data_IF_871044220035
#
_entry.id   IF_871044220035
#
_cell.length_a   1.000
_cell.length_b   1.000
_cell.length_c   1.000
_cell.angle_alpha   90.00
_cell.angle_beta   90.00
_cell.angle_gamma   90.00
#
_symmetry.space_group_name_H-M   'P 1'
#
loop_
_entity.id
_entity.type
_entity.pdbx_description
1 polymer ?
#
# COMPACT_ATOMS: atom_id res chain seq x y z
N UNK A 1 -7.56 11.92 10.56
CA UNK A 1 -8.79 12.72 9.99
C UNK A 1 -9.89 13.33 10.93
N UNK A 2 -10.31 14.37 10.81
CA UNK A 2 -11.69 15.03 11.73
C UNK A 2 -13.06 14.29 11.40
N UNK A 3 -13.87 14.15 12.44
CA UNK A 3 -15.03 13.16 11.82
C UNK A 3 -15.99 14.15 11.36
N UNK A 4 -16.02 16.06 11.12
CA UNK A 4 -16.75 16.71 10.24
C UNK A 4 -16.40 15.88 8.85
N UNK A 5 -15.06 15.96 8.27
CA UNK A 5 -14.31 15.38 7.12
C UNK A 5 -14.92 13.91 6.88
N UNK A 6 -15.12 13.28 7.85
CA UNK A 6 -15.44 11.59 7.17
C UNK A 6 -16.68 12.11 7.22
N UNK A 7 -17.36 12.40 7.86
CA UNK A 7 -19.28 13.15 7.61
C UNK A 7 -19.20 13.44 6.30
N UNK A 8 -18.54 14.69 5.32
CA UNK A 8 -18.61 14.95 4.39
C UNK A 8 -18.55 14.37 3.20
N UNK A 9 -17.27 13.15 3.47
CA UNK A 9 -17.24 12.20 2.28
C UNK A 9 -17.96 11.28 2.25
N UNK A 10 -18.73 10.85 3.28
CA UNK A 10 -19.96 9.90 3.56
C UNK A 10 -21.62 10.48 2.71
N UNK A 11 -21.53 11.19 3.15
CA UNK A 11 -22.75 12.65 2.66
C UNK A 11 -22.27 12.43 1.26
N UNK A 12 -21.76 13.06 1.10
CA UNK A 12 -21.03 13.30 -0.81
C UNK A 12 -21.44 11.92 -1.66
N UNK A 13 -20.83 11.02 -1.17
CA UNK A 13 -20.20 9.68 -1.61
C UNK A 13 -21.48 8.83 -1.79
N UNK A 14 -22.70 9.05 -0.83
CA UNK A 14 -24.11 8.23 -0.63
C UNK A 14 -24.68 8.94 -1.66
N UNK A 15 -24.34 10.74 -1.57
CA UNK A 15 -25.69 11.74 -2.73
C UNK A 15 -25.24 10.90 -4.62
N UNK A 16 -23.87 11.19 -4.39
CA UNK A 16 -23.45 10.67 -6.02
C UNK A 16 -23.20 9.49 -6.07
N UNK A 17 -23.50 8.22 -5.06
CA UNK A 17 -23.51 6.83 -5.11
C UNK A 17 -22.47 6.43 -5.64
N UNK A 18 -21.10 6.87 -5.75
CA UNK A 18 -19.50 6.74 -5.68
C UNK A 18 -19.00 6.98 -5.08
N UNK A 19 -17.82 6.15 -4.80
CA UNK A 19 -16.76 6.62 -4.10
C UNK A 19 -15.84 7.46 -3.77
N UNK A 20 -15.63 8.82 -2.91
CA UNK A 20 -14.65 9.40 -2.91
C UNK A 20 -13.53 8.95 -2.05
N UNK A 21 -12.37 9.69 -3.04
CA UNK A 21 -11.13 9.28 -2.01
C UNK A 21 -10.55 10.40 -1.87
N UNK A 22 -9.99 11.04 -1.00
CA UNK A 22 -8.76 11.74 -0.60
C UNK A 22 -7.46 11.48 -0.73
N UNK A 23 -5.98 12.03 -0.67
CA UNK A 23 -4.95 11.58 -0.36
C UNK A 23 -4.64 12.97 0.20
N UNK A 24 -3.68 12.37 1.63
CA UNK A 24 -3.84 13.49 2.88
C UNK A 24 -2.21 13.78 2.55
N UNK A 25 -1.50 14.12 2.67
CA UNK A 25 -0.04 14.54 3.03
C UNK A 25 0.45 14.49 4.81
N UNK A 26 1.81 14.32 4.92
CA UNK A 26 1.92 14.07 6.50
C UNK A 26 1.37 15.51 7.25
N UNK A 27 1.62 16.58 6.59
CA UNK A 27 1.17 18.02 7.22
C UNK A 27 -0.53 18.16 7.15
N UNK A 28 -0.77 17.04 6.96
CA UNK A 28 -2.44 17.25 6.91
C UNK A 28 -3.07 17.71 5.97
N UNK A 29 -2.60 18.35 4.67
CA UNK A 29 -2.66 18.74 3.56
C UNK A 29 -3.68 17.93 2.59
N UNK A 30 -4.95 17.79 2.15
CA UNK A 30 -5.49 17.32 1.20
C UNK A 30 -4.77 17.85 -0.08
N UNK A 31 -4.02 16.79 -1.13
CA UNK A 31 -3.57 16.69 -2.13
C UNK A 31 -4.28 16.90 -3.23
N UNK A 32 -5.12 15.38 -3.23
CA UNK A 32 -5.85 15.23 -4.48
C UNK A 32 -7.24 14.83 -3.97
N UNK A 33 -8.46 14.94 -4.03
CA UNK A 33 -9.46 14.67 -4.12
C UNK A 33 -10.26 13.44 -5.60
N UNK A 34 -10.57 12.31 -5.03
CA UNK A 34 -10.84 11.56 -6.53
C UNK A 34 -11.68 11.01 -6.53
N UNK A 35 -13.03 11.16 -7.41
CA UNK A 35 -14.50 10.33 -7.34
C UNK A 35 -14.35 9.34 -8.24
N UNK A 36 -14.35 8.34 -7.95
CA UNK A 36 -14.26 6.51 -8.35
C UNK A 36 -15.84 6.68 -8.42
N UNK A 37 -15.66 5.65 -8.92
CA UNK A 37 -16.93 4.43 -9.07
C UNK A 37 -17.89 3.92 -8.08
N UNK A 38 -18.56 2.92 -8.32
CA UNK A 38 -19.43 2.19 -7.04
C UNK A 38 -18.32 1.17 -6.83
N UNK A 39 -17.22 0.48 -7.66
CA UNK A 39 -16.47 -0.42 -7.74
C UNK A 39 -15.10 0.02 -6.35
N UNK A 40 -14.76 1.28 -7.01
CA UNK A 40 -13.36 1.42 -6.64
C UNK A 40 -13.32 3.05 -7.51
N UNK A 41 -12.03 3.37 -6.86
CA UNK A 41 -11.36 4.80 -7.18
C UNK A 41 -10.05 4.46 -7.94
N UNK A 42 -9.49 5.34 -9.05
CA UNK A 42 -8.63 5.20 -9.63
C UNK A 42 -7.68 6.24 -8.80
N UNK A 43 -6.94 6.30 -8.52
CA UNK A 43 -5.27 7.00 -7.94
C UNK A 43 -4.77 7.57 -9.46
N UNK A 44 -4.66 9.17 -9.73
CA UNK A 44 -3.58 9.79 -9.91
C UNK A 44 -2.30 9.88 -10.24
N UNK A 45 -1.81 10.15 -11.27
CA UNK A 45 -0.10 9.71 -11.38
C UNK A 45 -0.05 10.98 -9.88
N UNK A 46 1.38 10.78 -9.51
CA UNK A 46 1.75 11.36 -7.55
C UNK A 46 3.02 11.57 -8.24
N UNK A 47 3.39 12.69 -9.60
CA UNK A 47 4.44 13.56 -9.69
C UNK A 47 5.02 14.23 -8.79
N UNK A 48 4.09 14.91 -8.30
CA UNK A 48 4.80 16.03 -7.01
C UNK A 48 5.03 14.96 -5.36
N UNK A 49 4.75 13.80 -5.86
CA UNK A 49 5.06 12.84 -4.58
C UNK A 49 5.83 11.70 -5.39
N UNK A 50 7.25 12.13 -5.51
CA UNK A 50 7.98 10.86 -6.11
C UNK A 50 8.52 10.31 -4.50
N UNK A 51 8.64 8.67 -5.26
CA UNK A 51 9.11 7.65 -4.07
C UNK A 51 10.62 7.80 -3.81
N UNK A 52 11.48 8.12 -4.89
CA UNK A 52 12.67 8.39 -4.84
C UNK A 52 13.40 7.42 -3.62
N UNK A 53 14.27 7.92 -2.83
CA UNK A 53 15.08 6.56 -2.03
C UNK A 53 13.88 6.70 -0.33
N UNK A 54 12.84 7.28 -0.52
CA UNK A 54 12.01 6.63 0.70
C UNK A 54 11.30 5.60 1.33
N UNK A 55 11.15 5.12 2.29
CA UNK A 55 10.61 3.98 2.43
C UNK A 55 9.70 4.37 2.41
N UNK A 56 8.32 4.87 2.90
CA UNK A 56 7.18 5.70 2.50
C UNK A 56 7.09 6.70 1.03
N UNK A 57 6.05 7.06 0.76
CA UNK A 57 5.88 7.80 0.14
C UNK A 57 5.26 9.26 0.88
N UNK A 58 4.95 9.54 1.80
CA UNK A 58 4.80 10.68 2.71
C UNK A 58 2.92 10.77 2.11
N UNK A 59 1.74 9.97 1.80
CA UNK A 59 0.94 10.24 1.10
C UNK A 59 -0.16 9.08 1.60
N UNK A 60 -1.13 9.28 2.49
CA UNK A 60 -1.83 8.25 2.94
C UNK A 60 -3.67 8.64 2.22
N UNK A 61 -4.27 7.28 1.61
CA UNK A 61 -5.56 7.43 1.24
C UNK A 61 -6.18 6.98 1.71
N UNK A 62 -7.53 7.99 2.12
CA UNK A 62 -9.03 7.58 2.61
C UNK A 62 -9.94 7.75 1.68
N UNK A 63 -10.36 6.99 1.40
CA UNK A 63 -11.77 6.48 0.85
C UNK A 63 -12.83 5.72 1.32
N UNK A 64 -14.17 6.19 0.78
CA UNK A 64 -15.01 5.73 1.06
C UNK A 64 -15.46 4.18 0.31
N UNK A 65 -16.66 3.38 1.19
CA UNK A 65 -16.67 1.97 0.46
C UNK A 65 -18.60 2.14 0.87
N UNK A 66 -19.31 1.99 0.04
CA UNK A 66 -20.78 2.13 -0.31
C UNK A 66 -21.84 1.43 0.45
N UNK A 67 -21.28 -0.31 0.76
CA UNK A 67 -21.81 -1.09 1.30
C UNK A 67 -21.29 -1.42 2.92
N UNK A 68 -19.76 -0.70 3.31
CA UNK A 68 -19.32 -1.20 4.65
C UNK A 68 -18.34 -2.64 4.32
N UNK A 69 -18.03 -2.30 3.00
CA UNK A 69 -16.94 -3.76 2.52
C UNK A 69 -15.68 -3.18 3.14
N UNK A 70 -14.65 -4.43 3.58
CA UNK A 70 -13.73 -4.54 4.16
C UNK A 70 -12.47 -4.08 2.93
N UNK A 71 -11.65 -3.80 3.28
CA UNK A 71 -10.62 -3.46 2.21
C UNK A 71 -10.33 -4.34 0.84
N UNK A 72 -10.18 -4.13 -0.05
CA UNK A 72 -10.15 -4.82 -1.14
C UNK A 72 -8.98 -5.31 -1.69
N UNK A 73 -8.93 -6.12 -2.64
CA UNK A 73 -7.47 -6.36 -3.01
C UNK A 73 -6.40 -5.68 -4.06
N UNK A 74 -7.81 -4.51 -4.45
CA UNK A 74 -6.83 -3.37 -5.12
C UNK A 74 -6.56 -1.84 -3.93
N UNK A 75 -7.10 -2.45 -3.12
CA UNK A 75 -6.72 -1.04 -1.90
C UNK A 75 -5.16 -1.29 -1.35
N UNK A 76 -5.46 -2.98 -0.88
CA UNK A 76 -3.96 -3.18 -0.75
C UNK A 76 -2.59 -3.50 -1.79
N UNK A 77 -2.68 -3.51 -2.76
CA UNK A 77 -2.57 -3.07 -4.03
C UNK A 77 -1.46 -2.10 -4.44
N UNK A 78 -3.03 -0.94 -4.23
CA UNK A 78 -2.36 0.37 -3.99
C UNK A 78 -1.69 1.06 -3.17
N UNK A 79 -1.94 0.31 -2.10
CA UNK A 79 -0.99 0.70 -0.68
C UNK A 79 0.80 0.12 -1.33
N UNK A 80 0.85 -1.49 -1.45
CA UNK A 80 2.16 -2.02 -1.62
C UNK A 80 2.80 -1.24 -2.92
N UNK A 81 1.89 -0.94 -4.14
CA UNK A 81 2.37 -0.75 -5.19
C UNK A 81 2.98 1.17 -5.25
N UNK A 82 2.54 2.10 -4.70
CA UNK A 82 2.32 3.28 -4.20
C UNK A 82 3.36 3.25 -3.04
N UNK A 83 3.32 2.28 -2.16
CA UNK A 83 4.29 2.64 -1.20
C UNK A 83 3.55 4.35 -0.26
N UNK A 84 1.89 4.09 -0.18
CA UNK A 84 1.05 4.66 0.43
C UNK A 84 1.98 4.84 2.40
N UNK A 85 1.52 5.74 3.01
CA UNK A 85 1.81 5.80 4.43
C UNK A 85 1.03 4.81 5.16
N UNK A 86 -0.29 4.92 4.51
CA UNK A 86 -1.39 4.13 4.71
C UNK A 86 -2.84 4.00 3.70
N UNK A 87 -3.48 3.54 4.02
CA UNK A 87 -4.64 3.49 3.30
C UNK A 87 -6.10 3.26 4.36
N UNK A 88 -7.06 4.02 4.25
CA UNK A 88 -8.51 3.74 5.13
C UNK A 88 -9.48 4.03 4.20
N UNK A 89 -10.16 2.58 4.33
CA UNK A 89 -11.69 2.69 3.79
C UNK A 89 -12.78 3.16 5.33
N UNK A 90 -13.63 4.28 4.75
CA UNK A 90 -14.46 4.27 5.23
C UNK A 90 -15.90 3.83 5.18
N UNK A 91 -16.71 2.83 5.90
CA UNK A 91 -17.70 2.46 5.44
C UNK A 91 -19.07 3.50 5.60
N UNK A 92 -19.80 3.29 4.42
CA UNK A 92 -21.24 4.26 4.57
C UNK A 92 -22.41 3.53 5.26
N UNK A 93 -22.68 4.37 6.14
CA UNK A 93 -24.14 3.87 7.11
C UNK A 93 -25.20 5.18 6.87
N UNK A 94 -26.23 4.66 5.74
CA UNK A 94 -27.18 6.20 5.89
C UNK A 94 -26.69 7.13 5.53
N UNK A 95 -25.73 7.33 4.74
CA UNK A 95 -25.08 8.83 4.66
C UNK A 95 -23.87 8.92 5.72
N UNK A 96 -23.90 8.40 7.15
CA UNK A 96 -22.68 8.89 8.07
C UNK A 96 -21.62 7.66 7.74
N UNK A 97 -20.56 8.43 8.32
CA UNK A 97 -19.55 7.27 8.49
C UNK A 97 -19.92 5.88 9.71
N UNK A 98 -19.46 4.74 9.22
CA UNK A 98 -19.86 3.62 9.87
C UNK A 98 -18.60 3.10 10.43
N UNK A 99 -18.50 2.09 9.88
CA UNK A 99 -16.73 0.93 9.98
C UNK A 99 -16.05 1.45 9.30
N UNK A 100 -14.65 1.63 10.22
CA UNK A 100 -13.33 1.94 9.16
C UNK A 100 -12.45 0.51 9.46
N UNK A 101 -11.89 0.51 8.09
CA UNK A 101 -10.58 -0.23 7.91
C UNK A 101 -9.37 0.40 7.74
N UNK A 102 -7.97 0.35 8.47
CA UNK A 102 -6.93 0.76 7.74
C UNK A 102 -5.85 0.14 7.54
N UNK A 103 -4.95 0.26 6.47
CA UNK A 103 -4.18 -1.04 6.22
C UNK A 103 -2.67 0.14 6.38
N UNK A 104 -1.55 -1.02 6.74
CA UNK A 104 -0.50 0.10 6.55
C UNK A 104 0.94 -1.25 6.04
N UNK A 105 1.59 -0.70 5.44
CA UNK A 105 2.68 -1.76 5.17
C UNK A 105 3.68 -2.21 6.31
N UNK A 106 4.07 -3.41 6.35
CA UNK A 106 5.12 -3.93 7.11
C UNK A 106 6.27 -3.88 7.05
N UNK A 107 7.31 -3.56 8.14
CA UNK A 107 8.78 -3.87 7.30
C UNK A 107 9.37 -5.33 7.41
N UNK A 108 9.00 -6.30 8.25
CA UNK A 108 9.46 -7.52 7.98
C UNK A 108 8.24 -7.98 7.06
N UNK A 109 9.28 -9.03 6.01
CA UNK A 109 8.58 -9.24 4.76
C UNK A 109 8.14 -10.57 5.18
N UNK A 110 7.59 -11.22 5.95
CA UNK A 110 7.07 -12.47 6.61
C UNK A 110 5.55 -12.09 6.40
N UNK A 111 4.92 -10.48 6.36
CA UNK A 111 3.49 -10.23 6.19
C UNK A 111 3.55 -8.69 5.48
N UNK A 112 3.00 -8.77 4.24
CA UNK A 112 3.65 -7.27 3.35
C UNK A 112 2.79 -6.18 4.31
N UNK A 113 1.49 -6.66 4.80
CA UNK A 113 0.39 -5.26 5.71
C UNK A 113 0.09 -5.33 6.86
N UNK A 114 -0.21 -4.93 7.73
CA UNK A 114 -1.33 -5.39 8.99
C UNK A 114 -2.46 -4.37 8.49
N UNK A 115 -3.81 -4.96 9.02
CA UNK A 115 -4.71 -4.60 9.12
C UNK A 115 -5.81 -3.95 10.43
N UNK A 116 -6.20 -2.67 10.73
CA UNK A 116 -6.71 -2.53 11.69
C UNK A 116 -8.50 -2.07 11.43
N UNK A 117 -8.95 -3.18 12.25
CA UNK A 117 -10.87 -2.59 11.86
C UNK A 117 -11.42 -1.96 13.58
N UNK A 118 -12.19 -1.10 12.52
CA UNK A 118 -13.03 -0.64 13.91
C UNK A 118 -14.42 -0.49 13.34
N UNK A 119 -15.92 -1.17 14.38
CA UNK A 119 -16.84 -1.61 14.19
C UNK A 119 -17.61 0.33 13.81
N UNK A 120 -17.16 1.35 14.29
CA UNK A 120 -17.33 2.73 14.29
C UNK A 120 -16.17 3.51 13.82
N UNK A 121 -16.33 4.61 13.01
CA UNK A 121 -15.08 5.73 12.90
C UNK A 121 -15.09 6.00 13.70
N UNK A 122 -15.84 6.72 14.79
CA UNK A 122 -15.78 7.03 15.93
C UNK A 122 -14.97 6.46 16.83
N UNK A 123 -14.72 5.26 16.67
CA UNK A 123 -13.64 4.49 18.20
C UNK A 123 -12.35 4.78 17.81
N UNK A 124 -11.78 5.01 16.46
CA UNK A 124 -10.94 4.82 15.46
C UNK A 124 -9.64 5.70 16.49
N UNK A 125 -9.20 5.03 17.50
CA UNK A 125 -7.91 5.97 18.13
C UNK A 125 -6.23 5.64 17.41
N UNK A 126 -6.07 6.65 16.52
CA UNK A 126 -4.62 6.33 16.16
C UNK A 126 -4.07 7.41 15.62
N UNK A 127 -3.32 8.31 16.48
CA UNK A 127 -2.49 9.39 16.33
C UNK A 127 -1.40 9.25 15.36
N UNK A 128 -1.81 9.39 14.14
CA UNK A 128 -0.86 9.25 12.92
C UNK A 128 0.61 9.73 12.67
N UNK A 129 0.50 10.93 13.66
CA UNK A 129 1.89 11.54 13.22
C UNK A 129 3.04 10.58 13.93
N UNK A 130 3.39 9.92 15.43
CA UNK A 130 3.58 9.26 15.98
C UNK A 130 4.18 8.12 15.16
N UNK A 131 3.09 7.38 15.20
CA UNK A 131 3.01 6.45 14.18
C UNK A 131 3.29 6.29 12.62
N UNK A 132 3.25 6.74 11.94
CA UNK A 132 3.79 6.87 11.16
C UNK A 132 5.00 7.01 10.75
N UNK A 133 5.68 8.30 11.66
CA UNK A 133 7.27 8.74 11.93
C UNK A 133 7.97 7.37 12.29
N UNK A 134 7.57 6.11 13.41
CA UNK A 134 7.73 5.15 13.99
C UNK A 134 8.04 4.17 12.74
N UNK A 135 6.96 3.88 11.92
CA UNK A 135 6.85 2.91 10.95
C UNK A 135 8.07 3.56 9.94
N UNK A 136 8.07 4.33 9.44
CA UNK A 136 9.42 4.89 8.81
C UNK A 136 10.27 4.64 9.10
N UNK A 137 10.48 5.29 10.40
CA UNK A 137 12.07 4.73 10.67
C UNK A 137 12.34 3.27 10.79
N UNK A 138 11.15 2.53 11.46
CA UNK A 138 11.68 1.04 11.15
C UNK A 138 11.75 0.53 9.95
N UNK A 139 10.60 1.04 8.74
CA UNK A 139 10.97 0.08 7.40
C UNK A 139 12.29 1.11 6.86
N UNK A 140 13.15 2.18 7.15
CA UNK A 140 14.39 2.50 6.69
C UNK A 140 15.22 1.53 7.74
N UNK A 141 15.11 1.36 8.84
CA UNK A 141 15.80 -0.22 9.42
C UNK A 141 16.00 -1.04 8.86
N UNK A 142 14.60 -1.98 8.92
CA UNK A 142 14.64 -2.83 8.05
C UNK A 142 15.19 -3.07 6.32
N UNK A 143 15.60 -1.91 5.63
CA UNK A 143 16.01 -2.43 3.99
C UNK A 143 17.23 -2.87 4.76
N UNK A 144 16.99 -4.14 3.84
CA UNK A 144 18.60 -5.03 3.71
C UNK A 144 19.21 -4.25 2.84
N UNK A 145 19.08 -2.72 2.05
CA UNK A 145 20.00 -1.99 1.73
C UNK A 145 20.39 -1.03 1.89
N UNK A 146 21.58 -0.27 2.00
CA UNK A 146 21.47 1.22 2.15
C UNK A 146 20.76 2.07 0.90
N UNK A 147 20.63 3.66 0.87
CA UNK A 147 20.55 4.32 0.15
C UNK A 147 21.58 4.69 -0.19
N UNK A 148 22.77 4.59 0.07
CA UNK A 148 24.42 4.78 0.04
C UNK A 148 24.81 3.70 -1.03
N UNK A 149 24.17 2.65 -1.06
CA UNK A 149 24.78 0.93 -1.67
C UNK A 149 25.08 1.58 -2.76
N UNK A 150 26.27 1.91 -3.10
CA UNK A 150 26.40 1.68 -4.42
C UNK A 150 26.84 0.66 -5.57
N UNK A 151 26.74 -0.47 -4.93
CA UNK A 151 26.45 -1.89 -5.62
C UNK A 151 25.37 -1.88 -6.81
N UNK A 152 25.79 -2.58 -8.21
CA UNK A 152 24.53 -2.71 -9.17
C UNK A 152 23.76 -3.17 -8.39
N UNK A 153 22.40 -2.80 -8.72
CA UNK A 153 20.71 -3.50 -8.60
C UNK A 153 20.68 -4.57 -9.44
N UNK A 154 19.93 -5.40 -8.97
CA UNK A 154 19.31 -6.19 -9.96
C UNK A 154 18.07 -7.07 -9.59
N UNK A 155 16.83 -7.28 -10.22
CA UNK A 155 15.78 -7.76 -10.43
C UNK A 155 16.52 -9.24 -10.83
N UNK A 156 15.99 -10.25 -9.78
CA UNK A 156 16.14 -11.75 -10.74
C UNK A 156 14.25 -11.82 -10.94
N UNK A 157 14.52 -12.49 -12.18
CA UNK A 157 13.37 -13.10 -13.20
C UNK A 157 13.14 -14.37 -13.62
N UNK A 158 12.79 -15.38 -13.01
CA UNK A 158 12.52 -16.70 -13.48
C UNK A 158 11.19 -17.07 -13.67
N UNK A 159 11.40 -17.26 -15.08
CA UNK A 159 10.10 -17.54 -16.37
C UNK A 159 10.68 -19.40 -16.54
N UNK A 160 9.80 -20.06 -16.19
CA UNK A 160 9.96 -21.65 -16.77
C UNK A 160 8.52 -22.52 -16.37
N UNK A 161 8.47 -23.33 -17.41
CA UNK A 161 7.50 -24.57 -16.92
C UNK A 161 8.22 -25.44 -16.06
N UNK A 162 9.10 -25.40 -15.48
CA UNK A 162 9.26 -26.31 -14.17
C UNK A 162 8.96 -26.22 -13.07
N UNK A 163 8.99 -27.31 -12.24
CA UNK A 163 8.02 -27.24 -10.65
C UNK A 163 8.46 -25.50 -9.92
N UNK A 164 7.46 -25.51 -8.89
CA UNK A 164 7.69 -24.11 -8.64
C UNK A 164 9.09 -24.73 -7.52
N UNK A 165 9.30 -25.54 -7.28
CA UNK A 165 10.45 -25.78 -6.17
C UNK A 165 11.91 -26.00 -7.03
N UNK A 166 11.90 -26.39 -8.14
CA UNK A 166 13.40 -26.40 -8.99
C UNK A 166 13.53 -24.74 -9.18
N UNK A 167 12.61 -24.01 -9.68
CA UNK A 167 12.29 -22.52 -10.08
C UNK A 167 12.92 -21.63 -8.96
N UNK A 168 12.22 -22.36 -7.52
CA UNK A 168 12.79 -21.35 -6.00
C UNK A 168 14.32 -21.91 -6.14
N UNK A 169 14.63 -23.18 -5.85
CA UNK A 169 16.28 -23.87 -6.07
C UNK A 169 17.45 -23.01 -6.46
N UNK A 170 17.05 -22.74 -8.24
CA UNK A 170 17.40 -21.96 -9.04
C UNK A 170 17.78 -20.37 -9.05
N UNK A 171 16.86 -20.07 -8.50
CA UNK A 171 16.67 -18.57 -8.09
C UNK A 171 17.88 -18.28 -6.86
N UNK A 172 17.83 -19.14 -6.13
CA UNK A 172 18.41 -18.87 -4.24
C UNK A 172 20.17 -19.27 -4.78
N UNK A 173 20.49 -19.97 -5.99
CA UNK A 173 21.54 -20.10 -6.17
C UNK A 173 21.86 -19.13 -7.13
N UNK A 174 20.77 -18.40 -8.11
CA UNK A 174 21.45 -16.93 -8.89
C UNK A 174 21.39 -15.61 -7.77
N UNK A 175 20.67 -15.93 -6.76
CA UNK A 175 21.31 -14.64 -5.39
C UNK A 175 22.44 -14.87 -4.69
N UNK A 176 23.11 -16.17 -4.87
CA UNK A 176 24.25 -16.34 -4.08
C UNK A 176 25.46 -15.97 -5.35
N UNK A 177 25.13 -16.45 -6.88
CA UNK A 177 26.06 -15.63 -7.92
C UNK A 177 25.78 -14.26 -7.85
N UNK A 178 24.98 -13.67 -8.14
CA UNK A 178 24.54 -12.23 -7.41
C UNK A 178 25.38 -11.54 -5.97
N UNK A 179 25.06 -12.22 -5.35
CA UNK A 179 26.22 -11.78 -3.82
C UNK A 179 27.75 -11.94 -4.04
N UNK A 180 28.45 -13.11 -5.06
CA UNK A 180 29.35 -13.03 -5.60
C UNK A 180 30.14 -11.99 -6.27
N UNK A 181 29.17 -11.82 -6.95
CA UNK A 181 29.19 -10.68 -8.25
C UNK A 181 29.15 -8.91 -8.00
N UNK A 182 29.20 -9.02 -6.54
CA UNK A 182 28.94 -7.48 -5.66
C UNK A 182 27.62 -7.14 -6.41
N UNK A 183 26.61 -7.66 -6.81
CA UNK A 183 25.47 -7.17 -7.21
C UNK A 183 24.08 -7.35 -5.89
N UNK A 184 23.67 -6.17 -6.00
CA UNK A 184 22.51 -6.29 -5.29
C UNK A 184 20.96 -6.73 -5.33
N UNK A 185 20.96 -7.90 -4.98
CA UNK A 185 19.36 -8.15 -5.89
C UNK A 185 18.27 -8.08 -4.93
N UNK A 186 17.58 -6.92 -5.59
CA UNK A 186 16.29 -6.27 -4.63
C UNK A 186 15.08 -7.02 -4.58
N UNK A 187 14.92 -7.96 -5.51
CA UNK A 187 14.02 -8.43 -5.42
C UNK A 187 13.79 -9.64 -6.36
N UNK A 188 12.74 -10.72 -6.40
CA UNK A 188 13.13 -11.77 -6.66
C UNK A 188 11.35 -12.22 -7.44
N UNK A 189 11.15 -12.50 -8.75
CA UNK A 189 10.02 -12.73 -9.45
C UNK A 189 10.19 -13.92 -10.21
N UNK A 190 8.77 -15.02 -9.84
CA UNK A 190 9.15 -16.42 -10.60
C UNK A 190 7.61 -16.56 -11.14
N UNK A 191 7.58 -17.12 -12.37
CA UNK A 191 6.58 -17.22 -12.94
C UNK A 191 6.48 -18.27 -13.94
N UNK A 192 5.72 -19.22 -13.80
CA UNK A 192 5.39 -20.33 -13.97
C UNK A 192 4.76 -20.31 -14.97
N UNK A 193 4.96 -21.02 -16.67
CA UNK A 193 4.47 -20.83 -17.71
C UNK A 193 3.55 -21.93 -17.35
N UNK A 194 1.99 -21.61 -17.50
CA UNK A 194 0.96 -23.04 -17.96
C UNK A 194 1.35 -23.11 -19.60
N UNK A 195 1.29 -23.92 -19.80
CA UNK A 195 1.35 -24.90 -21.16
C UNK A 195 0.10 -24.04 -21.59
N UNK A 196 0.43 -23.80 -22.86
CA UNK A 196 -1.19 -23.42 -24.04
C UNK A 196 -1.46 -24.95 -24.63
N UNK A 197 -2.38 -25.50 -24.06
CA UNK A 197 -3.03 -26.83 -24.39
C UNK A 197 -3.76 -26.07 -26.37
#
# INVERSE_FOLDING_TARGET
MSPELARYLAELSHELHRQIGILVNRAGRITHVIVGDAKGIFIPELEDYPLGRKALRGLRLVHTHLNEEPLTQDDLTDLALLRLDLVAAIGIRNGLPGAVSIAYLLPNGLKPYEIIHEESFHNLELDFLPFVRSLDDEMERNRVFSPDDKRERALLVSVSNLSKYEQEDSVEELKELARSSDVLVLDTVIQRLKALN
#
